data_IF_628367489730
#
_entry.id   IF_628367489730
#
_cell.length_a   1.000
_cell.length_b   1.000
_cell.length_c   1.000
_cell.angle_alpha   90.00
_cell.angle_beta   90.00
_cell.angle_gamma   90.00
#
_symmetry.space_group_name_H-M   'P 1'
#
loop_
_entity.id
_entity.type
_entity.pdbx_description
1 polymer ?
#
# COMPACT_ATOMS: atom_id res chain seq x y z
N UNK A 1 8.60 -8.35 -8.48
CA UNK A 1 7.90 -8.92 -8.13
C UNK A 1 7.16 -8.21 -7.28
N UNK A 2 5.68 -8.20 -7.89
CA UNK A 2 4.39 -7.77 -6.66
C UNK A 2 3.63 -9.33 -5.93
N UNK A 3 4.36 -9.14 -4.47
CA UNK A 3 3.34 -10.03 -3.95
C UNK A 3 2.72 -9.44 -2.75
N UNK A 4 1.16 -10.37 -3.05
CA UNK A 4 0.42 -9.87 -2.28
C UNK A 4 -0.28 -10.94 -0.82
N UNK A 5 -0.45 -9.99 -0.34
CA UNK A 5 -0.76 -11.66 0.85
C UNK A 5 -2.30 -10.91 1.72
N UNK A 6 -3.24 -11.46 2.08
CA UNK A 6 -4.65 -11.24 2.13
C UNK A 6 -4.88 -12.07 4.07
N UNK A 7 -3.63 -12.49 4.53
CA UNK A 7 -3.48 -14.10 5.40
C UNK A 7 -4.26 -13.54 6.95
N UNK A 8 -4.73 -12.07 6.93
CA UNK A 8 -5.06 -11.89 7.83
C UNK A 8 -6.92 -11.19 7.74
N UNK A 9 -7.37 -10.84 6.75
CA UNK A 9 -8.63 -10.68 6.14
C UNK A 9 -9.86 -11.53 6.63
N UNK A 10 -9.47 -12.67 7.27
CA UNK A 10 -10.57 -13.05 7.73
C UNK A 10 -10.81 -13.14 9.33
N UNK A 11 -12.23 -12.31 9.24
CA UNK A 11 -12.77 -11.86 10.36
C UNK A 11 -12.30 -12.75 12.17
N UNK A 12 -12.62 -14.87 11.24
CA UNK A 12 -11.97 -15.16 12.78
C UNK A 12 -10.14 -15.43 12.69
N UNK A 13 -9.30 -14.87 12.07
CA UNK A 13 -8.38 -14.52 12.65
C UNK A 13 -7.47 -13.78 12.19
N UNK A 14 -7.81 -12.51 12.00
CA UNK A 14 -7.99 -10.93 12.34
C UNK A 14 -7.06 -10.87 13.03
N UNK A 15 -7.04 -10.90 14.65
CA UNK A 15 -6.81 -10.53 15.88
C UNK A 15 -6.18 -11.94 16.25
N UNK A 16 -6.13 -13.24 15.80
CA UNK A 16 -4.74 -14.10 16.06
C UNK A 16 -4.17 -14.13 15.85
N UNK A 17 -3.19 -13.39 16.69
CA UNK A 17 -1.67 -13.33 16.72
C UNK A 17 -0.32 -14.43 16.61
N UNK A 18 -1.12 -15.09 17.56
CA UNK A 18 -0.61 -16.57 17.69
C UNK A 18 -0.78 -17.51 16.34
N UNK A 19 -2.30 -17.44 15.98
CA UNK A 19 -2.57 -18.39 14.59
C UNK A 19 -1.25 -17.58 13.18
N UNK A 20 -1.17 -16.19 13.56
CA UNK A 20 -0.21 -15.31 12.68
C UNK A 20 0.53 -15.57 13.19
N UNK A 21 1.45 -15.73 13.99
CA UNK A 21 3.08 -15.86 14.02
C UNK A 21 3.52 -17.34 13.78
N UNK A 22 2.63 -18.65 14.11
CA UNK A 22 2.73 -19.43 14.03
C UNK A 22 2.46 -20.18 12.80
N UNK A 23 1.80 -19.77 12.25
CA UNK A 23 0.96 -20.51 10.86
C UNK A 23 1.25 -19.73 9.66
N UNK A 24 1.30 -18.40 9.20
CA UNK A 24 0.90 -17.59 8.57
C UNK A 24 2.41 -16.64 8.05
N UNK A 25 3.21 -16.35 9.09
CA UNK A 25 4.11 -15.43 8.81
C UNK A 25 5.27 -16.42 8.66
N UNK A 26 5.30 -17.73 8.73
CA UNK A 26 5.98 -18.40 8.71
C UNK A 26 6.15 -19.24 7.10
N UNK A 27 5.09 -18.92 6.80
CA UNK A 27 4.72 -19.49 5.20
C UNK A 27 5.24 -18.31 4.30
N UNK A 28 4.70 -17.29 4.68
CA UNK A 28 5.04 -16.09 4.00
C UNK A 28 6.19 -15.63 3.37
N UNK A 29 7.08 -16.18 4.66
CA UNK A 29 8.39 -15.39 4.82
C UNK A 29 9.53 -16.41 3.95
N UNK A 30 9.21 -17.70 4.30
CA UNK A 30 9.65 -18.76 3.03
C UNK A 30 9.51 -18.22 1.94
N UNK A 31 8.58 -17.94 1.18
CA UNK A 31 8.04 -17.57 -0.55
C UNK A 31 8.77 -16.48 -0.72
N UNK A 32 8.70 -15.27 0.39
CA UNK A 32 9.62 -14.11 0.11
C UNK A 32 11.08 -14.59 -0.02
N UNK A 33 11.32 -15.49 0.63
CA UNK A 33 13.06 -15.62 0.43
C UNK A 33 13.20 -16.09 -1.10
N UNK A 34 12.32 -16.76 -1.87
CA UNK A 34 12.72 -17.52 -2.55
C UNK A 34 12.54 -16.31 -3.53
N UNK A 35 11.52 -15.26 -4.01
CA UNK A 35 11.18 -14.09 -4.31
C UNK A 35 12.56 -13.61 -4.20
N UNK A 36 13.38 -13.17 -3.33
CA UNK A 36 14.12 -12.35 -3.22
C UNK A 36 15.28 -12.66 -3.89
N UNK A 37 15.67 -14.47 -4.11
CA UNK A 37 16.68 -15.02 -4.61
C UNK A 37 16.66 -14.60 -6.23
N UNK A 38 15.40 -14.14 -6.64
CA UNK A 38 15.25 -14.47 -8.28
C UNK A 38 14.90 -12.80 -8.54
N UNK A 39 14.60 -11.95 -7.83
CA UNK A 39 14.22 -10.28 -8.17
C UNK A 39 14.93 -9.46 -7.09
N UNK A 40 15.35 -8.19 -7.62
CA UNK A 40 16.07 -7.32 -6.67
C UNK A 40 15.46 -6.45 -6.21
N UNK A 41 13.72 -6.11 -7.00
CA UNK A 41 12.64 -4.89 -6.92
C UNK A 41 11.89 -5.75 -6.55
N UNK A 42 11.35 -5.98 -5.19
CA UNK A 42 10.10 -6.78 -4.75
C UNK A 42 8.83 -5.78 -4.12
N UNK A 43 7.85 -5.88 -4.39
CA UNK A 43 6.54 -5.11 -3.69
C UNK A 43 5.94 -6.16 -2.92
N UNK A 44 6.25 -5.37 -1.72
CA UNK A 44 4.88 -6.19 -0.45
C UNK A 44 3.42 -5.26 -0.49
N UNK A 45 2.46 -6.29 -1.30
CA UNK A 45 0.87 -5.73 -0.94
C UNK A 45 0.17 -6.31 0.17
N UNK A 46 0.12 -5.31 1.69
CA UNK A 46 -0.60 -6.04 2.77
C UNK A 46 -2.20 -5.59 1.78
N UNK A 47 -3.15 -6.06 1.52
CA UNK A 47 -4.21 -6.19 0.86
C UNK A 47 -5.32 -5.99 1.89
N UNK A 48 -5.39 -4.25 1.63
CA UNK A 48 -6.88 -3.85 2.28
C UNK A 48 -8.38 -4.19 1.92
N UNK A 49 -9.50 -4.52 2.50
CA UNK A 49 -10.25 -5.06 2.33
C UNK A 49 -11.11 -4.28 3.31
N UNK A 50 -12.81 -3.93 2.41
CA UNK A 50 -13.77 -2.99 3.17
C UNK A 50 -14.10 -3.85 4.44
N UNK A 51 -14.28 -3.80 5.11
CA UNK A 51 -14.89 -4.17 7.10
C UNK A 51 -13.42 -4.96 7.40
N UNK A 52 -12.49 -5.25 6.61
CA UNK A 52 -11.33 -6.11 6.93
C UNK A 52 -9.82 -5.04 7.26
N UNK A 53 -9.52 -4.61 8.25
CA UNK A 53 -8.13 -4.04 8.24
C UNK A 53 -7.19 -4.74 8.80
N UNK A 54 -5.97 -4.34 8.78
CA UNK A 54 -4.85 -5.53 8.46
C UNK A 54 -4.02 -4.63 9.81
N UNK A 55 -3.28 -5.68 10.63
CA UNK A 55 -2.43 -4.94 11.60
C UNK A 55 -0.76 -5.29 11.04
N UNK A 56 -0.88 -3.62 10.73
CA UNK A 56 0.76 -3.64 9.79
C UNK A 56 2.02 -4.10 10.41
N UNK A 57 1.98 -3.78 11.76
CA UNK A 57 2.81 -4.09 12.95
C UNK A 57 3.22 -5.32 12.90
N UNK A 58 2.60 -6.01 12.31
CA UNK A 58 3.15 -7.86 12.07
C UNK A 58 3.53 -7.94 11.17
N UNK A 59 4.14 -6.85 10.13
CA UNK A 59 4.70 -7.07 8.35
C UNK A 59 5.87 -6.99 8.42
N UNK A 60 6.20 -5.53 9.73
CA UNK A 60 7.47 -4.92 9.62
C UNK A 60 8.50 -6.18 9.30
N UNK A 61 8.62 -7.48 9.70
CA UNK A 61 9.56 -8.16 9.68
C UNK A 61 9.93 -8.75 7.84
N UNK A 62 8.83 -8.02 7.10
CA UNK A 62 8.49 -8.87 5.82
C UNK A 62 9.84 -8.51 5.15
N UNK A 63 10.65 -9.19 4.06
CA UNK A 63 12.16 -8.47 3.49
C UNK A 63 12.05 -8.50 2.50
N UNK A 64 10.36 -7.62 1.82
CA UNK A 64 10.44 -7.03 0.52
C UNK A 64 10.69 -6.00 0.46
N UNK A 65 11.26 -4.96 -0.01
CA UNK A 65 11.71 -3.95 -0.71
C UNK A 65 10.82 -2.23 -0.55
N UNK A 66 10.17 -2.61 -1.24
CA UNK A 66 8.70 -1.72 -1.33
C UNK A 66 7.31 -2.14 -0.35
N UNK A 67 6.86 -1.40 0.04
CA UNK A 67 5.42 -1.69 0.86
C UNK A 67 4.46 -0.82 0.68
N UNK A 68 3.26 -1.89 0.41
CA UNK A 68 2.00 -0.98 -0.44
C UNK A 68 0.50 -1.57 1.20
N UNK A 69 -0.37 -0.50 0.85
CA UNK A 69 -1.26 -0.89 2.32
C UNK A 69 -2.37 -0.30 1.42
N UNK A 70 -3.61 -0.03 2.37
CA UNK A 70 -4.65 0.04 2.01
C UNK A 70 -4.80 1.66 3.46
N UNK A 71 -4.00 2.81 2.91
CA UNK A 71 -3.66 4.12 4.04
C UNK A 71 -5.33 3.98 4.41
N UNK A 72 -6.06 4.34 3.95
CA UNK A 72 -7.49 4.40 4.36
C UNK A 72 -8.05 3.64 5.34
N UNK A 73 -7.85 2.18 4.73
CA UNK A 73 -8.48 1.26 5.68
C UNK A 73 -8.00 0.68 6.93
N UNK A 74 -6.78 0.64 6.79
CA UNK A 74 -5.13 0.14 7.80
C UNK A 74 -5.14 1.05 8.88
N UNK A 75 -5.76 2.22 8.49
CA UNK A 75 -5.52 3.29 10.09
C UNK A 75 -4.11 3.52 9.96
N UNK A 76 -3.27 3.96 8.79
CA UNK A 76 -1.96 4.61 8.90
C UNK A 76 -1.57 5.42 7.28
N UNK A 77 -1.23 6.63 7.28
CA UNK A 77 -1.10 7.53 6.68
C UNK A 77 0.14 6.86 5.48
N UNK A 78 0.82 7.54 4.56
CA UNK A 78 1.39 6.86 3.72
C UNK A 78 2.98 7.41 4.15
N UNK A 79 3.15 8.30 5.18
CA UNK A 79 4.59 8.84 6.16
C UNK A 79 4.48 7.84 7.25
N UNK A 80 3.36 7.89 7.82
CA UNK A 80 2.97 7.05 9.25
C UNK A 80 3.90 5.45 9.04
N UNK A 81 3.19 4.90 7.93
CA UNK A 81 3.55 3.49 7.77
C UNK A 81 4.99 3.57 7.15
N UNK A 82 5.14 4.68 6.20
CA UNK A 82 6.81 4.78 5.59
C UNK A 82 8.18 3.89 7.09
N UNK A 83 7.44 5.44 8.51
CA UNK A 83 8.36 4.75 9.62
C UNK A 83 7.83 3.81 9.75
N UNK A 84 7.02 3.07 10.07
CA UNK A 84 6.68 1.87 10.56
C UNK A 84 7.33 0.97 10.11
N UNK A 85 7.85 1.34 9.00
CA UNK A 85 8.01 0.00 8.11
C UNK A 85 9.74 0.50 8.22
N UNK A 86 10.23 1.45 8.75
CA UNK A 86 11.83 1.19 8.88
C UNK A 86 12.50 2.58 7.49
N UNK A 87 11.71 3.15 7.41
CA UNK A 87 11.53 4.18 6.11
C UNK A 87 12.17 3.44 4.75
N UNK A 88 11.97 2.58 4.80
CA UNK A 88 11.56 1.24 3.71
C UNK A 88 10.69 2.42 2.53
N UNK A 89 10.98 2.65 1.10
CA UNK A 89 10.13 2.35 0.34
C UNK A 89 8.57 1.79 0.59
N UNK A 90 7.78 3.39 0.08
CA UNK A 90 6.48 2.58 0.47
C UNK A 90 5.74 3.40 -1.14
N UNK A 91 4.43 2.74 -1.21
CA UNK A 91 3.41 2.94 -2.23
C UNK A 91 2.24 2.99 -2.08
N UNK A 92 1.52 3.70 -2.60
CA UNK A 92 0.29 3.95 -2.10
C UNK A 92 -0.73 5.74 -2.30
N UNK A 93 -1.15 5.50 -1.31
CA UNK A 93 -1.75 6.98 -0.69
C UNK A 93 -3.10 7.23 -1.65
N UNK A 94 -3.61 6.94 -2.57
CA UNK A 94 -4.51 7.33 -2.83
C UNK A 94 -5.96 6.34 -2.77
N UNK A 95 -6.80 6.52 -2.52
CA UNK A 95 -8.39 5.73 -2.54
C UNK A 95 -8.24 5.11 -3.48
N UNK A 96 -8.50 3.57 -3.52
CA UNK A 96 -8.58 3.19 -4.88
C UNK A 96 -10.12 2.53 -5.27
N UNK A 97 -11.16 3.14 -3.69
CA UNK A 97 -12.65 2.82 -4.27
C UNK A 97 -13.15 3.66 -5.73
N UNK A 98 -14.48 3.64 -5.75
CA UNK A 98 -15.23 4.37 -6.61
C UNK A 98 -15.77 5.83 -5.96
N UNK A 99 -15.33 6.05 -4.38
CA UNK A 99 -15.56 7.31 -3.68
C UNK A 99 -14.35 8.00 -3.61
N UNK A 100 -13.32 7.34 -3.71
CA UNK A 100 -11.84 8.09 -3.94
C UNK A 100 -11.81 9.03 -4.84
N UNK A 101 -10.59 9.68 -4.66
CA UNK A 101 -10.52 10.94 -4.83
C UNK A 101 -10.15 10.97 -6.32
N UNK A 102 -9.02 9.94 -6.23
CA UNK A 102 -9.24 9.74 -7.57
C UNK A 102 -9.78 9.11 -9.24
N UNK A 103 -10.61 8.79 -8.35
CA UNK A 103 -11.96 8.18 -9.13
C UNK A 103 -13.07 9.56 -9.39
N UNK A 104 -13.35 10.19 -7.98
CA UNK A 104 -13.75 11.49 -8.39
C UNK A 104 -14.17 12.98 -8.47
N UNK A 105 -12.79 12.99 -7.91
CA UNK A 105 -12.24 13.96 -7.98
C UNK A 105 -11.74 15.14 -9.50
N UNK A 106 -12.12 16.45 -9.30
CA UNK A 106 -11.63 17.08 -10.16
C UNK A 106 -10.03 17.29 -10.31
N UNK A 107 -9.68 17.61 -11.67
CA UNK A 107 -7.80 17.75 -11.47
C UNK A 107 -7.50 18.63 -10.42
N UNK A 108 -8.01 19.71 -10.24
CA UNK A 108 -7.43 20.34 -9.38
C UNK A 108 -7.22 19.87 -7.46
N UNK A 109 -8.49 19.04 -7.39
CA UNK A 109 -8.39 17.93 -6.11
C UNK A 109 -7.61 16.92 -6.24
N UNK A 110 -7.22 16.46 -7.76
CA UNK A 110 -6.36 15.41 -7.81
C UNK A 110 -4.95 15.50 -7.55
N UNK A 111 -4.71 16.68 -8.04
CA UNK A 111 -3.09 17.72 -8.49
C UNK A 111 -3.11 18.07 -6.75
N UNK A 112 -3.83 18.79 -5.70
CA UNK A 112 -3.52 18.80 -4.33
C UNK A 112 -3.33 18.10 -3.77
N UNK A 113 -4.17 16.90 -3.90
CA UNK A 113 -3.81 15.09 -3.32
C UNK A 113 -2.32 14.88 -3.20
N UNK A 114 -2.50 15.17 -4.45
CA UNK A 114 -0.80 14.78 -4.81
C UNK A 114 0.28 15.29 -4.30
N UNK A 115 0.17 16.73 -3.85
CA UNK A 115 1.02 18.01 -2.97
C UNK A 115 1.13 16.98 -1.73
N UNK A 116 -0.17 16.91 -0.96
CA UNK A 116 -0.32 16.65 0.31
C UNK A 116 0.21 15.11 0.82
N UNK A 117 0.28 13.98 -0.50
CA UNK A 117 0.94 13.36 -0.12
C UNK A 117 2.07 13.16 -0.12
N UNK A 118 3.24 14.18 -1.03
CA UNK A 118 4.38 14.30 -0.87
C UNK A 118 4.96 14.82 0.01
N UNK A 119 4.23 16.35 0.64
CA UNK A 119 4.10 16.73 1.55
C UNK A 119 4.77 15.98 3.46
N UNK A 120 3.77 15.22 2.98
CA UNK A 120 3.48 14.14 3.79
C UNK A 120 4.60 13.09 4.21
N UNK A 121 4.93 12.34 3.08
CA UNK A 121 5.42 11.47 3.34
C UNK A 121 6.68 11.76 2.53
N UNK A 122 7.06 12.95 2.27
CA UNK A 122 8.54 13.20 1.74
C UNK A 122 8.62 12.97 -0.13
N UNK A 123 9.72 13.74 -0.11
CA UNK A 123 10.19 13.32 -1.89
C UNK A 123 10.69 12.50 -2.37
N UNK A 124 11.29 11.19 -1.32
CA UNK A 124 11.97 10.50 -1.73
C UNK A 124 11.31 9.08 -0.90
N UNK A 125 11.58 7.58 -1.70
CA UNK A 125 11.37 6.42 -0.80
C UNK A 125 9.74 6.86 -0.74
N UNK A 126 9.29 7.08 -1.54
CA UNK A 126 7.73 7.17 -2.24
C UNK A 126 7.16 7.26 -3.40
N UNK A 127 5.97 5.78 -3.36
CA UNK A 127 5.61 5.93 -4.83
C UNK A 127 4.23 5.84 -4.77
N UNK A 128 3.86 7.13 -5.71
CA UNK A 128 2.41 7.16 -5.46
C UNK A 128 1.58 6.59 -6.65
N UNK A 129 0.69 6.09 -5.94
CA UNK A 129 -0.42 4.70 -6.86
C UNK A 129 -1.44 5.03 -5.75
N UNK A 130 -2.79 4.23 -5.99
CA UNK A 130 -3.70 3.73 -5.41
C UNK A 130 -3.05 2.72 -4.47
N UNK A 131 -3.79 2.46 -3.46
CA UNK A 131 -3.75 1.16 -1.97
C UNK A 131 -3.97 0.27 -2.81
N UNK A 132 -5.07 0.06 -3.51
CA UNK A 132 -5.52 -1.48 -4.37
C UNK A 132 -5.71 -1.10 -5.71
N UNK A 133 -6.57 -2.15 -6.25
CA UNK A 133 -7.25 -2.48 -7.82
C UNK A 133 -7.71 -1.07 -7.89
N UNK A 134 -7.45 -0.49 -8.51
CA UNK A 134 -8.22 0.85 -9.27
C UNK A 134 -9.88 -0.08 -10.16
N UNK A 135 -10.94 0.68 -10.16
CA UNK A 135 -11.92 0.35 -10.77
C UNK A 135 -11.63 0.17 -12.50
N UNK A 136 -11.98 -0.60 -13.02
CA UNK A 136 -12.01 -0.47 -14.27
C UNK A 136 -12.30 -0.25 -15.37
N UNK A 137 -12.94 1.32 -14.44
CA UNK A 137 -13.61 2.21 -15.78
C UNK A 137 -13.28 3.37 -15.16
N UNK A 138 -12.05 3.45 -14.71
CA UNK A 138 -11.38 4.75 -14.35
C UNK A 138 -10.95 5.61 -15.38
N UNK A 139 -11.18 6.63 -15.38
CA UNK A 139 -10.63 7.69 -16.79
C UNK A 139 -9.22 7.72 -16.47
N UNK A 140 -8.02 7.05 -17.69
CA UNK A 140 -6.65 7.27 -17.99
C UNK A 140 -6.24 8.77 -17.73
N UNK A 141 -7.21 9.63 -18.09
CA UNK A 141 -7.17 11.38 -18.09
C UNK A 141 -6.99 11.40 -16.58
N UNK A 142 -7.47 10.83 -15.72
CA UNK A 142 -7.33 11.27 -13.87
C UNK A 142 -6.40 10.88 -13.24
N UNK A 143 -5.70 9.21 -14.04
CA UNK A 143 -4.40 9.11 -13.62
C UNK A 143 -3.25 9.64 -14.29
N UNK A 144 -3.15 10.76 -15.29
CA UNK A 144 -2.19 11.38 -16.04
C UNK A 144 -2.33 12.82 -14.81
N UNK A 145 -3.51 13.26 -14.41
CA UNK A 145 -3.51 14.01 -13.95
C UNK A 145 -2.73 14.17 -12.33
N UNK A 146 -2.72 12.79 -11.97
CA UNK A 146 -1.96 12.45 -10.66
C UNK A 146 -0.48 12.32 -11.35
N UNK A 147 0.20 11.96 -12.32
CA UNK A 147 1.21 12.02 -12.82
C UNK A 147 1.96 13.04 -12.96
N UNK A 148 1.50 13.83 -13.63
CA UNK A 148 1.54 15.20 -14.48
C UNK A 148 2.10 15.94 -12.88
N UNK A 149 0.85 16.05 -11.73
CA UNK A 149 1.15 16.59 -10.72
C UNK A 149 2.67 15.77 -9.69
N UNK A 150 2.38 14.47 -9.98
CA UNK A 150 3.83 13.80 -9.08
C UNK A 150 5.11 14.69 -9.65
N UNK A 151 5.29 14.81 -11.00
CA UNK A 151 6.27 15.33 -11.63
C UNK A 151 6.73 16.68 -11.47
N UNK A 152 5.61 17.72 -11.31
CA UNK A 152 5.72 19.23 -10.86
C UNK A 152 6.48 19.25 -9.46
N UNK A 153 6.08 18.57 -8.56
CA UNK A 153 6.61 18.25 -7.07
C UNK A 153 7.83 17.72 -6.78
#
# INVERSE_FOLDING_TARGET
IYYSTQSIQDSRLRDDTQFFKQVMEPIDLKVQEGINQVSRLNILHICGFDGATNHLEWFTNYPLQVVNWATGIDGYSLGEGKKLFGDRPVMGGFDNSTTGILYRGTKEQIQTEVKRLIDEAGHRGIILGADCTVPRDISYERLNWAIEAAHQN
#
